data_IF_241812376015
#
_entry.id   IF_241812376015
#
_cell.length_a   1.000
_cell.length_b   1.000
_cell.length_c   1.000
_cell.angle_alpha   90.00
_cell.angle_beta   90.00
_cell.angle_gamma   90.00
#
_symmetry.space_group_name_H-M   'P 1'
#
loop_
_entity.id
_entity.type
_entity.pdbx_description
1 polymer ?
#
# COMPACT_ATOMS: atom_id res chain seq x y z
N UNK A 1 -44.23 -51.65 24.28
CA UNK A 1 -43.17 -50.84 24.09
C UNK A 1 -41.38 -51.94 23.77
N UNK A 2 -41.40 -52.78 24.60
CA UNK A 2 -40.41 -53.62 24.46
C UNK A 2 -40.29 -54.30 23.51
N UNK A 3 -41.38 -55.37 22.73
CA UNK A 3 -41.16 -56.06 21.51
C UNK A 3 -41.31 -55.26 20.34
N UNK A 4 -41.44 -53.55 20.27
CA UNK A 4 -40.95 -53.25 18.99
C UNK A 4 -39.70 -53.05 18.81
N UNK A 5 -38.88 -53.30 19.69
CA UNK A 5 -37.30 -52.37 19.83
C UNK A 5 -36.95 -53.78 19.45
N UNK A 6 -37.35 -54.94 19.37
CA UNK A 6 -36.51 -56.56 18.83
C UNK A 6 -36.40 -56.48 17.50
N UNK A 7 -37.77 -55.72 16.83
CA UNK A 7 -38.09 -56.15 15.31
C UNK A 7 -37.22 -55.00 14.26
N UNK A 8 -36.55 -53.72 15.02
CA UNK A 8 -35.59 -52.95 14.00
C UNK A 8 -34.73 -52.53 15.07
N UNK A 9 -33.66 -52.98 14.84
CA UNK A 9 -32.47 -52.97 15.08
C UNK A 9 -31.93 -51.61 15.57
N UNK A 10 -32.39 -50.27 14.10
CA UNK A 10 -31.82 -49.87 14.02
C UNK A 10 -32.28 -48.12 15.03
N UNK A 11 -33.36 -48.74 15.07
CA UNK A 11 -34.18 -47.65 16.10
C UNK A 11 -33.56 -47.89 17.45
N UNK A 12 -32.96 -49.37 17.79
CA UNK A 12 -32.77 -49.31 19.11
C UNK A 12 -31.36 -48.22 19.04
N UNK A 13 -30.19 -48.74 17.98
CA UNK A 13 -29.22 -48.02 17.99
C UNK A 13 -29.26 -46.51 18.03
N UNK A 14 -30.29 -46.16 17.47
CA UNK A 14 -30.64 -44.62 17.48
C UNK A 14 -31.17 -43.65 18.63
N UNK A 15 -31.57 -44.53 19.59
CA UNK A 15 -31.98 -44.12 20.73
C UNK A 15 -31.09 -44.54 21.93
N UNK A 16 -30.04 -45.42 21.75
CA UNK A 16 -29.01 -45.77 22.74
C UNK A 16 -27.95 -44.34 22.12
N UNK A 17 -27.22 -44.40 20.99
CA UNK A 17 -26.50 -42.84 20.24
C UNK A 17 -27.29 -41.54 21.12
N UNK A 18 -28.68 -41.30 21.27
CA UNK A 18 -29.27 -40.11 21.99
C UNK A 18 -28.89 -40.49 23.19
N UNK A 19 -29.35 -41.03 23.83
CA UNK A 19 -28.95 -41.30 25.23
C UNK A 19 -27.92 -40.96 25.90
N UNK A 20 -26.41 -41.64 25.04
CA UNK A 20 -25.33 -41.17 24.79
C UNK A 20 -24.72 -39.68 25.03
N UNK A 21 -25.28 -39.23 23.57
CA UNK A 21 -25.15 -38.04 23.61
C UNK A 21 -25.81 -36.96 24.52
N UNK A 22 -27.25 -37.16 25.01
CA UNK A 22 -27.80 -36.47 26.42
C UNK A 22 -26.43 -36.99 27.79
N UNK A 23 -26.49 -38.27 28.12
CA UNK A 23 -25.36 -38.04 29.10
C UNK A 23 -24.11 -37.13 29.00
N UNK A 24 -23.28 -37.88 27.79
CA UNK A 24 -21.95 -36.76 27.21
C UNK A 24 -22.41 -35.30 27.34
N UNK A 25 -23.26 -34.65 26.76
CA UNK A 25 -23.12 -33.09 27.12
C UNK A 25 -23.76 -32.35 27.89
N UNK A 26 -24.74 -33.64 28.43
CA UNK A 26 -25.18 -33.23 30.45
C UNK A 26 -24.49 -33.05 31.21
N UNK A 27 -23.66 -34.32 31.44
CA UNK A 27 -23.02 -34.55 33.19
C UNK A 27 -21.19 -34.58 32.29
N UNK A 28 -20.87 -34.77 31.43
CA UNK A 28 -19.53 -35.08 31.10
C UNK A 28 -18.75 -33.99 30.77
N UNK A 29 -19.72 -33.10 29.40
CA UNK A 29 -18.89 -32.20 29.01
C UNK A 29 -18.38 -30.85 29.74
N UNK A 30 -16.93 -30.69 30.29
CA UNK A 30 -16.91 -29.86 30.96
C UNK A 30 -16.93 -27.83 30.16
N UNK A 31 -17.50 -27.73 30.96
CA UNK A 31 -17.19 -26.42 31.02
C UNK A 31 -16.80 -24.95 30.34
N UNK A 32 -16.66 -24.89 29.54
CA UNK A 32 -16.10 -23.62 28.67
C UNK A 32 -16.49 -22.01 28.62
N UNK A 33 -15.58 -21.43 29.60
CA UNK A 33 -15.94 -20.08 29.78
C UNK A 33 -14.64 -19.05 28.20
N UNK A 34 -16.17 -17.84 28.08
CA UNK A 34 -15.31 -17.54 26.88
C UNK A 34 -15.36 -16.24 27.37
N UNK A 35 -14.27 -15.35 26.68
CA UNK A 35 -13.65 -13.93 26.53
C UNK A 35 -13.54 -13.50 25.24
N UNK A 36 -14.25 -12.55 25.18
CA UNK A 36 -14.21 -11.70 23.78
C UNK A 36 -13.62 -10.23 23.61
N UNK A 37 -13.06 -9.86 22.41
CA UNK A 37 -12.23 -8.73 22.74
C UNK A 37 -12.66 -8.37 20.60
N UNK A 38 -12.72 -6.99 20.93
CA UNK A 38 -12.88 -6.67 20.00
C UNK A 38 -12.10 -5.37 19.37
N UNK A 39 -11.69 -5.70 18.20
CA UNK A 39 -10.11 -4.60 17.40
C UNK A 39 -10.96 -4.01 16.17
N UNK A 40 -10.59 -3.06 16.39
CA UNK A 40 -10.53 -1.96 15.26
C UNK A 40 -9.09 -1.49 14.46
N UNK A 41 -9.10 -0.88 13.10
CA UNK A 41 -7.92 0.07 13.14
C UNK A 41 -8.56 0.92 12.30
N UNK A 42 -8.27 2.22 13.38
CA UNK A 42 -8.66 3.62 12.66
C UNK A 42 -7.63 4.04 11.42
N UNK A 43 -8.19 3.76 10.26
CA UNK A 43 -7.38 4.55 9.20
C UNK A 43 -7.94 5.69 8.87
N UNK A 44 -7.29 7.05 9.42
CA UNK A 44 -7.51 8.65 8.75
C UNK A 44 -7.38 8.80 7.66
N UNK A 45 -8.64 8.74 6.74
CA UNK A 45 -8.96 8.78 5.54
C UNK A 45 -8.78 10.34 5.55
N UNK A 46 -7.63 10.64 4.68
CA UNK A 46 -8.15 12.21 4.47
C UNK A 46 -8.73 12.18 2.89
N UNK A 47 -10.17 12.88 2.84
CA UNK A 47 -10.43 13.04 1.97
C UNK A 47 -10.14 14.48 1.57
N UNK A 48 -8.63 14.24 1.10
CA UNK A 48 -8.11 15.01 -0.02
C UNK A 48 -8.51 15.38 -1.09
N UNK A 49 -9.34 16.70 -1.82
CA UNK A 49 -9.75 17.02 -3.25
C UNK A 49 -9.44 17.18 -3.93
N UNK A 50 -7.99 16.67 -4.37
CA UNK A 50 -6.99 16.17 -5.46
C UNK A 50 -7.49 14.55 -6.05
N UNK A 51 -7.83 14.59 -7.11
CA UNK A 51 -7.99 13.59 -7.98
C UNK A 51 -6.91 12.84 -8.24
N UNK A 52 -6.60 11.71 -6.92
CA UNK A 52 -4.83 11.15 -7.04
C UNK A 52 -5.43 9.86 -8.14
N UNK A 53 -4.71 9.56 -9.16
CA UNK A 53 -4.87 8.72 -9.85
C UNK A 53 -4.42 7.14 -9.45
N UNK A 54 -3.92 7.39 -8.41
CA UNK A 54 -3.32 6.29 -7.69
C UNK A 54 -4.86 5.51 -6.88
N UNK A 55 -5.95 6.53 -6.61
CA UNK A 55 -6.96 5.98 -6.20
C UNK A 55 -8.11 5.43 -7.16
N UNK A 56 -7.41 5.25 -8.43
CA UNK A 56 -8.15 4.70 -10.02
C UNK A 56 -7.83 3.32 -10.38
N UNK A 57 -6.32 2.65 -9.83
CA UNK A 57 -5.20 1.78 -9.66
C UNK A 57 -5.98 0.97 -8.33
N UNK A 58 -6.82 0.77 -7.51
CA UNK A 58 -7.20 -0.09 -6.66
C UNK A 58 -6.47 -0.13 -5.36
N UNK A 59 -7.12 -0.08 -4.50
CA UNK A 59 -6.80 -0.91 -3.22
C UNK A 59 -7.36 -0.53 -1.42
N UNK A 60 -8.25 -0.94 -1.64
CA UNK A 60 -9.29 -0.63 -0.24
C UNK A 60 -8.05 -0.66 0.87
N UNK A 61 -7.12 0.09 1.48
CA UNK A 61 -6.31 0.15 2.53
C UNK A 61 -6.39 -0.02 3.55
N UNK A 62 -7.25 -0.90 4.27
CA UNK A 62 -7.91 -1.43 5.51
C UNK A 62 -8.00 -3.12 5.67
N UNK A 63 -8.65 -3.51 4.79
CA UNK A 63 -9.14 -5.08 5.21
C UNK A 63 -7.89 -5.86 5.14
N UNK A 64 -6.40 -5.72 4.98
CA UNK A 64 -5.10 -6.49 4.36
C UNK A 64 -4.61 -6.17 5.87
N UNK A 65 -4.35 -5.66 6.63
CA UNK A 65 -3.95 -5.36 7.44
C UNK A 65 -4.66 -5.90 8.58
N UNK A 66 -6.04 -5.83 8.85
CA UNK A 66 -7.02 -6.92 9.88
C UNK A 66 -6.49 -8.40 9.61
N UNK A 67 -6.56 -8.62 7.84
CA UNK A 67 -5.67 -10.48 7.88
C UNK A 67 -4.90 -10.66 8.53
N UNK A 68 -3.81 -9.51 8.11
CA UNK A 68 -2.80 -10.33 8.37
C UNK A 68 -2.32 -9.71 10.27
N UNK A 69 -3.08 -9.08 10.74
CA UNK A 69 -3.14 -9.29 12.18
C UNK A 69 -4.17 -10.68 12.91
N UNK A 70 -4.99 -11.12 12.37
CA UNK A 70 -5.97 -12.14 12.10
C UNK A 70 -4.55 -13.33 11.83
N UNK A 71 -3.91 -13.75 10.81
CA UNK A 71 -3.05 -14.53 10.86
C UNK A 71 -1.96 -14.14 11.90
N UNK A 72 -1.23 -13.55 12.24
CA UNK A 72 -0.40 -13.52 13.16
C UNK A 72 -0.99 -13.88 14.77
N UNK A 73 -2.17 -13.14 15.08
CA UNK A 73 -2.91 -13.87 16.20
C UNK A 73 -2.90 -15.34 16.16
N UNK A 74 -2.96 -15.85 14.97
CA UNK A 74 -3.23 -17.45 15.01
C UNK A 74 -2.47 -18.27 15.08
N UNK A 75 -0.92 -17.59 14.53
CA UNK A 75 0.40 -18.01 14.25
C UNK A 75 1.03 -19.02 15.28
N UNK A 76 1.82 -20.07 14.67
CA UNK A 76 2.82 -20.88 16.12
C UNK A 76 3.20 -20.02 17.06
N UNK A 77 3.79 -18.63 16.28
CA UNK A 77 4.95 -17.49 16.97
C UNK A 77 3.82 -17.15 18.14
N UNK A 78 2.27 -16.83 18.00
CA UNK A 78 1.96 -16.27 19.23
C UNK A 78 1.23 -17.10 19.60
N UNK A 79 1.29 -18.85 19.48
CA UNK A 79 1.19 -19.62 20.53
C UNK A 79 2.36 -19.41 21.92
N UNK A 80 3.72 -19.89 20.93
CA UNK A 80 5.04 -19.94 21.50
C UNK A 80 4.72 -18.71 22.77
N UNK A 81 4.54 -17.57 22.63
CA UNK A 81 4.27 -16.39 23.33
C UNK A 81 3.27 -16.79 24.51
N UNK A 82 2.12 -16.65 24.20
CA UNK A 82 0.99 -17.67 24.82
C UNK A 82 1.22 -18.74 25.56
N UNK A 83 1.79 -19.87 25.39
CA UNK A 83 2.24 -21.21 26.24
C UNK A 83 3.03 -20.59 27.10
N UNK A 84 4.43 -19.89 26.54
CA UNK A 84 5.62 -19.05 27.80
C UNK A 84 4.38 -17.96 28.95
N UNK A 85 3.86 -17.27 28.70
CA UNK A 85 2.62 -16.35 29.67
C UNK A 85 2.03 -16.62 30.28
N UNK A 86 1.24 -17.86 29.97
CA UNK A 86 0.10 -18.06 30.29
C UNK A 86 -0.04 -19.50 30.85
N UNK A 87 1.16 -20.04 30.87
CA UNK A 87 1.53 -21.64 30.75
C UNK A 87 -0.70 -22.66 30.11
N UNK A 88 -0.24 -22.46 29.12
CA UNK A 88 -0.71 -22.79 27.83
C UNK A 88 -1.22 -24.45 27.84
N UNK A 89 -0.26 -24.78 27.77
CA UNK A 89 0.25 -26.51 27.51
C UNK A 89 -0.97 -26.65 29.22
N UNK A 90 -0.24 -26.49 30.05
CA UNK A 90 -0.30 -26.84 31.67
C UNK A 90 -1.88 -26.32 31.99
N UNK A 91 -2.56 -25.52 31.58
CA UNK A 91 -3.69 -25.04 31.95
C UNK A 91 -4.45 -25.86 30.76
N UNK A 92 -4.36 -26.37 29.81
CA UNK A 92 -5.75 -27.13 29.24
C UNK A 92 -5.19 -28.81 29.68
N UNK A 93 -4.29 -29.18 29.90
CA UNK A 93 -3.93 -30.33 30.36
C UNK A 93 -4.47 -31.07 31.88
N UNK A 94 -3.98 -30.51 32.92
CA UNK A 94 -4.06 -30.06 34.10
C UNK A 94 -5.39 -30.10 34.67
N UNK A 95 -6.39 -29.39 33.96
CA UNK A 95 -7.97 -29.23 34.14
C UNK A 95 -8.55 -30.14 34.95
N UNK A 96 -9.74 -29.99 34.87
CA UNK A 96 -10.45 -30.92 35.81
C UNK A 96 -11.41 -30.95 34.24
N UNK A 97 -11.03 -30.88 33.06
CA UNK A 97 -11.76 -30.93 31.67
C UNK A 97 -11.81 -32.52 31.16
N UNK A 98 -13.11 -33.06 30.65
CA UNK A 98 -13.28 -33.96 30.12
C UNK A 98 -12.19 -34.65 28.95
N UNK A 99 -12.09 -35.47 29.00
CA UNK A 99 -10.60 -36.31 28.17
C UNK A 99 -11.38 -36.09 26.41
N UNK A 100 -11.95 -35.80 26.04
CA UNK A 100 -12.32 -35.30 24.44
C UNK A 100 -12.13 -33.96 24.71
N UNK A 101 -12.18 -33.06 25.12
CA UNK A 101 -12.01 -31.50 25.53
C UNK A 101 -10.72 -31.62 25.83
N UNK A 102 -10.12 -31.98 26.92
CA UNK A 102 -8.82 -31.95 27.88
C UNK A 102 -7.59 -31.87 26.39
N UNK A 103 -6.19 -31.03 26.24
CA UNK A 103 -5.68 -31.38 25.73
C UNK A 103 -4.81 -33.51 26.30
N UNK A 104 -4.62 -33.92 25.84
CA UNK A 104 -4.33 -35.37 26.18
C UNK A 104 -2.92 -35.44 27.27
N UNK A 105 -2.21 -34.19 26.92
CA UNK A 105 -0.62 -34.74 27.76
C UNK A 105 -0.08 -33.39 27.74
N UNK A 106 0.47 -32.93 28.54
CA UNK A 106 1.28 -31.38 28.19
C UNK A 106 2.64 -31.35 27.46
N UNK A 107 2.57 -32.74 26.91
CA UNK A 107 3.91 -32.79 25.52
C UNK A 107 3.62 -33.14 24.56
N UNK A 108 2.51 -32.62 23.79
CA UNK A 108 2.38 -33.26 22.58
C UNK A 108 2.71 -31.94 21.86
N UNK A 109 3.51 -32.83 20.81
CA UNK A 109 4.33 -32.14 19.60
C UNK A 109 3.73 -30.62 19.02
N UNK A 110 4.30 -29.70 18.80
CA UNK A 110 4.12 -28.32 17.98
C UNK A 110 2.88 -28.04 17.46
N UNK A 111 2.79 -28.85 16.27
CA UNK A 111 1.50 -29.12 15.38
C UNK A 111 0.26 -29.46 15.83
N UNK A 112 0.35 -30.48 17.08
CA UNK A 112 -0.74 -31.24 17.56
C UNK A 112 -1.14 -29.68 18.53
N UNK A 113 -0.34 -29.14 18.88
CA UNK A 113 -0.68 -27.99 20.17
C UNK A 113 -0.80 -26.69 19.38
N UNK A 114 -1.05 -26.46 18.14
CA UNK A 114 -0.84 -25.33 17.23
C UNK A 114 -3.08 -26.12 16.63
N UNK A 115 -2.84 -26.98 15.93
CA UNK A 115 -4.24 -27.21 15.79
C UNK A 115 -5.34 -27.56 16.67
N UNK A 116 -4.93 -27.94 18.41
CA UNK A 116 -5.91 -27.45 19.19
C UNK A 116 -6.10 -25.99 19.94
N UNK A 117 -5.23 -25.48 19.69
CA UNK A 117 -5.02 -23.93 19.96
C UNK A 117 -6.04 -22.97 18.74
N UNK A 118 -5.92 -23.56 17.59
CA UNK A 118 -7.05 -23.07 16.35
C UNK A 118 -8.78 -23.55 16.96
N UNK A 119 -8.93 -24.49 17.94
CA UNK A 119 -10.30 -25.13 17.88
C UNK A 119 -10.46 -23.78 19.39
N UNK A 120 -9.62 -23.48 20.13
CA UNK A 120 -9.71 -22.51 21.31
C UNK A 120 -10.09 -21.44 21.20
N UNK A 121 -9.25 -20.51 19.93
CA UNK A 121 -8.91 -19.08 19.86
C UNK A 121 -9.84 -19.43 17.96
N UNK A 122 -10.69 -18.16 18.34
CA UNK A 122 -11.02 -17.86 16.55
C UNK A 122 -11.10 -16.44 16.72
N UNK A 123 -10.33 -15.85 15.49
CA UNK A 123 -10.53 -14.40 15.43
C UNK A 123 -10.97 -14.56 13.87
N UNK A 124 -12.13 -13.41 14.14
CA UNK A 124 -12.79 -13.68 12.40
C UNK A 124 -13.27 -12.31 12.59
N UNK A 125 -13.12 -11.61 11.31
CA UNK A 125 -12.99 -10.66 10.56
C UNK A 125 -14.58 -10.36 9.71
N UNK A 126 -15.04 -9.18 10.81
CA UNK A 126 -16.48 -8.84 10.12
C UNK A 126 -16.50 -7.83 9.41
N UNK A 127 -16.07 -8.08 8.01
CA UNK A 127 -16.19 -7.11 6.65
C UNK A 127 -17.10 -5.99 6.57
N UNK A 128 -18.31 -6.17 7.19
CA UNK A 128 -19.60 -5.27 6.82
C UNK A 128 -18.78 -4.11 7.98
N UNK A 129 -19.03 -4.77 9.66
CA UNK A 129 -18.64 -3.90 10.21
C UNK A 129 -17.45 -3.36 10.68
N UNK A 130 -15.99 -3.96 9.77
CA UNK A 130 -14.39 -3.85 9.77
C UNK A 130 -14.05 -3.79 11.22
N UNK A 131 -14.48 -5.04 11.45
CA UNK A 131 -14.08 -5.39 13.46
C UNK A 131 -13.70 -6.29 12.95
N UNK A 132 -12.39 -6.80 14.09
CA UNK A 132 -11.81 -7.71 14.07
C UNK A 132 -12.11 -8.65 15.71
N UNK A 133 -12.71 -9.59 15.94
CA UNK A 133 -13.20 -10.51 16.73
C UNK A 133 -12.59 -11.59 16.98
N UNK A 134 -11.90 -11.43 18.21
CA UNK A 134 -11.04 -12.31 19.03
C UNK A 134 -12.23 -13.04 20.17
N UNK A 135 -12.72 -14.39 20.21
CA UNK A 135 -12.57 -15.21 20.76
C UNK A 135 -11.89 -15.72 21.36
N UNK A 136 -11.79 -16.15 22.82
CA UNK A 136 -11.18 -17.12 23.68
C UNK A 136 -11.58 -18.08 24.38
N UNK A 137 -11.49 -19.44 24.60
CA UNK A 137 -12.31 -20.44 25.24
C UNK A 137 -11.25 -21.34 26.07
N UNK A 138 -11.71 -21.14 27.41
CA UNK A 138 -10.55 -21.84 28.51
C UNK A 138 -11.71 -22.09 29.03
N UNK A 139 -11.09 -23.51 29.97
CA UNK A 139 -11.71 -24.32 31.50
C UNK A 139 -12.34 -23.08 32.79
N UNK A 140 -11.22 -21.91 32.46
CA UNK A 140 -11.60 -21.05 33.49
C UNK A 140 -11.72 -20.04 33.09
N UNK A 141 -12.67 -18.83 33.73
CA UNK A 141 -12.51 -17.50 33.54
C UNK A 141 -11.39 -16.77 33.25
N UNK A 142 -10.71 -16.86 34.76
CA UNK A 142 -9.32 -16.36 34.64
C UNK A 142 -8.35 -16.14 33.76
N UNK A 143 -8.21 -17.67 33.22
CA UNK A 143 -7.29 -17.82 31.47
C UNK A 143 -8.15 -17.30 30.33
N UNK A 144 -9.45 -17.53 30.18
CA UNK A 144 -9.93 -17.31 29.34
C UNK A 144 -9.84 -15.54 29.08
N UNK A 145 -9.63 -14.71 30.32
CA UNK A 145 -9.55 -13.23 30.21
C UNK A 145 -7.80 -13.22 30.04
N UNK A 146 -7.14 -13.35 30.30
CA UNK A 146 -6.10 -13.57 30.51
C UNK A 146 -5.09 -13.85 28.94
N UNK A 147 -5.75 -14.93 28.34
CA UNK A 147 -5.26 -15.05 27.31
C UNK A 147 -5.59 -13.84 26.13
N UNK A 148 -6.98 -13.60 26.04
CA UNK A 148 -7.53 -12.75 25.15
C UNK A 148 -7.18 -11.26 25.69
N UNK A 149 -6.38 -10.93 26.59
CA UNK A 149 -5.66 -9.87 27.02
C UNK A 149 -4.44 -9.73 26.49
N UNK A 150 -3.96 -11.05 26.52
CA UNK A 150 -2.13 -11.34 25.91
C UNK A 150 -2.58 -11.29 24.41
N UNK A 151 -3.22 -12.00 24.18
CA UNK A 151 -3.73 -11.44 22.24
C UNK A 151 -4.03 -10.41 21.95
N UNK A 152 -4.76 -9.09 22.23
CA UNK A 152 -4.85 -7.76 22.36
C UNK A 152 -3.41 -7.32 22.54
N UNK A 153 -3.05 -7.45 23.27
CA UNK A 153 -1.73 -6.44 23.62
C UNK A 153 -0.37 -6.98 22.96
N UNK A 154 -0.11 -8.08 21.86
CA UNK A 154 0.34 -8.79 21.45
C UNK A 154 0.43 -8.51 20.17
N UNK A 155 -0.89 -8.40 19.79
CA UNK A 155 -2.01 -7.76 18.59
C UNK A 155 -1.46 -6.27 18.11
N UNK A 156 -1.34 -5.73 19.10
CA UNK A 156 -1.34 -4.15 19.01
C UNK A 156 -0.04 -4.10 18.91
N UNK A 157 1.11 -4.69 19.85
CA UNK A 157 2.80 -4.46 19.66
C UNK A 157 2.72 -5.13 18.14
N UNK A 158 2.12 -5.72 17.42
CA UNK A 158 3.00 -6.19 16.43
C UNK A 158 2.58 -5.42 15.40
N UNK A 159 1.36 -4.81 15.42
CA UNK A 159 0.89 -3.98 14.16
C UNK A 159 1.45 -2.88 14.13
N UNK A 160 1.71 -2.37 15.69
CA UNK A 160 2.16 -0.82 15.87
C UNK A 160 3.87 -1.12 15.04
N UNK A 161 4.62 -1.92 15.45
CA UNK A 161 5.61 -2.21 15.22
C UNK A 161 5.81 -2.41 13.34
N UNK A 162 5.33 -3.11 12.72
CA UNK A 162 4.97 -2.90 11.18
C UNK A 162 4.71 -1.66 10.87
N UNK A 163 3.65 -1.23 11.64
CA UNK A 163 3.39 0.21 10.43
C UNK A 163 4.41 1.33 10.92
N UNK A 164 5.68 1.22 11.91
CA UNK A 164 6.63 1.85 12.19
C UNK A 164 7.53 1.36 11.32
N UNK A 165 7.78 0.05 11.07
CA UNK A 165 8.95 0.20 10.06
C UNK A 165 8.41 0.29 8.66
N UNK A 166 7.47 -0.09 8.45
CA UNK A 166 7.46 0.05 7.33
C UNK A 166 6.91 1.99 6.80
N UNK A 167 6.39 2.67 7.50
CA UNK A 167 6.23 3.76 7.41
C UNK A 167 8.10 4.54 7.42
N UNK A 168 9.06 3.64 8.15
CA UNK A 168 10.51 3.95 8.43
C UNK A 168 11.08 3.68 6.90
N UNK A 169 10.70 2.52 6.62
CA UNK A 169 11.26 1.91 4.94
C UNK A 169 10.95 2.34 4.16
N UNK A 170 9.53 3.11 3.70
CA UNK A 170 9.25 4.16 2.59
C UNK A 170 9.99 5.42 3.06
N UNK A 171 9.80 6.05 4.16
CA UNK A 171 10.76 7.16 4.13
C UNK A 171 11.96 7.26 3.46
N UNK A 172 13.00 5.95 4.04
CA UNK A 172 14.14 5.95 3.88
C UNK A 172 14.72 5.96 2.53
N UNK A 173 13.90 5.07 1.98
CA UNK A 173 13.58 4.76 0.27
C UNK A 173 13.41 6.13 -0.33
N UNK A 174 12.55 6.92 -0.05
CA UNK A 174 12.31 8.96 -1.27
C UNK A 174 13.38 9.52 -0.35
N UNK A 175 13.68 9.24 0.72
CA UNK A 175 15.17 9.82 1.10
C UNK A 175 16.60 9.96 0.72
N UNK A 176 16.51 8.74 0.23
CA UNK A 176 17.68 8.33 -0.72
C UNK A 176 17.08 8.51 -2.25
N UNK A 177 16.05 8.14 -2.75
CA UNK A 177 15.03 8.83 -4.03
C UNK A 177 15.57 10.12 -3.86
N UNK A 178 15.78 11.28 -3.39
CA UNK A 178 16.08 12.95 -3.31
C UNK A 178 17.51 12.67 -3.55
N UNK A 179 18.18 12.22 -2.58
CA UNK A 179 19.66 12.59 -2.78
C UNK A 179 19.92 11.95 -4.73
N UNK A 180 19.85 10.93 -4.60
CA UNK A 180 19.81 10.44 -6.22
C UNK A 180 19.40 11.43 -7.27
N UNK A 181 18.71 12.53 -7.54
CA UNK A 181 17.76 12.91 -7.92
C UNK A 181 17.88 14.26 -7.72
N UNK A 182 18.79 14.69 -6.59
CA UNK A 182 19.52 15.99 -6.46
C UNK A 182 20.92 16.20 -6.99
N UNK A 183 21.41 14.91 -6.94
CA UNK A 183 23.00 14.80 -7.81
C UNK A 183 22.54 14.70 -9.03
N UNK A 184 21.29 14.28 -9.47
CA UNK A 184 21.52 14.15 -10.72
C UNK A 184 21.10 15.52 -11.68
N UNK A 185 20.00 15.95 -10.91
CA UNK A 185 20.12 17.75 -11.55
C UNK A 185 21.16 18.54 -10.89
N UNK A 186 22.05 18.35 -10.31
CA UNK A 186 23.46 19.25 -10.21
C UNK A 186 23.94 18.62 -11.28
N UNK A 187 24.21 17.51 -11.64
CA UNK A 187 24.99 16.87 -12.34
C UNK A 187 24.64 17.55 -14.19
N UNK A 188 22.94 17.35 -14.37
CA UNK A 188 22.52 17.87 -15.59
C UNK A 188 22.66 19.91 -15.52
N UNK A 189 22.70 20.73 -14.17
CA UNK A 189 23.09 21.76 -14.48
C UNK A 189 24.66 21.67 -14.58
N UNK A 190 24.84 21.55 -14.17
CA UNK A 190 26.97 21.35 -14.26
C UNK A 190 27.38 21.00 -16.11
N UNK A 191 26.62 19.87 -16.69
CA UNK A 191 27.34 19.81 -17.85
C UNK A 191 26.09 21.22 -19.23
N UNK A 192 24.92 21.61 -18.69
CA UNK A 192 24.49 22.96 -19.52
C UNK A 192 25.11 23.96 -18.95
N UNK A 193 25.99 24.44 -18.30
CA UNK A 193 26.49 25.25 -17.59
C UNK A 193 28.31 25.15 -18.58
N UNK A 194 28.95 24.25 -18.59
CA UNK A 194 30.06 23.66 -19.32
C UNK A 194 29.58 23.93 -20.77
N UNK A 195 28.57 23.20 -21.05
CA UNK A 195 28.22 23.73 -22.32
C UNK A 195 28.21 25.37 -23.09
N UNK A 196 27.64 25.67 -21.78
CA UNK A 196 26.96 27.68 -21.95
C UNK A 196 28.71 27.73 -21.93
N UNK A 197 29.63 27.40 -21.35
CA UNK A 197 31.10 28.22 -21.03
C UNK A 197 32.22 27.64 -21.89
N UNK A 198 31.93 26.47 -22.78
CA UNK A 198 32.57 25.96 -23.87
C UNK A 198 32.13 27.01 -25.32
N UNK A 199 30.77 26.57 -25.23
CA UNK A 199 30.87 27.53 -26.64
C UNK A 199 30.38 29.55 -26.78
N UNK A 200 30.77 29.60 -25.37
CA UNK A 200 30.55 31.38 -25.29
C UNK A 200 29.47 31.80 -25.07
N UNK A 201 28.06 31.14 -24.76
CA UNK A 201 27.18 31.52 -25.29
C UNK A 201 26.48 31.46 -23.91
N UNK A 202 26.21 32.73 -23.67
CA UNK A 202 25.13 33.27 -22.59
C UNK A 202 23.50 32.34 -22.82
N UNK A 203 23.35 32.80 -24.55
CA UNK A 203 22.10 32.32 -24.94
C UNK A 203 22.36 31.95 -26.39
N UNK A 204 21.84 30.76 -27.14
CA UNK A 204 22.04 30.74 -28.56
C UNK A 204 21.58 31.68 -28.93
N UNK A 205 20.23 31.62 -28.41
CA UNK A 205 18.82 32.47 -28.44
C UNK A 205 18.86 33.95 -28.37
N UNK A 206 19.32 34.40 -27.42
CA UNK A 206 19.84 35.95 -27.21
C UNK A 206 21.11 36.29 -28.28
N UNK A 207 21.84 35.83 -28.78
CA UNK A 207 23.52 36.41 -29.29
C UNK A 207 22.45 36.00 -30.89
N UNK A 208 21.91 35.45 -31.81
CA UNK A 208 21.18 35.75 -33.03
C UNK A 208 20.45 36.86 -33.00
N UNK A 209 19.04 37.49 -31.35
CA UNK A 209 18.46 38.20 -31.79
C UNK A 209 19.47 40.01 -31.48
N UNK A 210 20.24 39.38 -30.77
CA UNK A 210 20.96 40.65 -30.81
C UNK A 210 22.08 41.31 -32.08
N UNK A 211 22.42 40.06 -33.18
CA UNK A 211 23.02 40.71 -34.01
C UNK A 211 22.05 40.91 -35.00
N UNK A 212 20.69 40.09 -35.38
CA UNK A 212 19.28 40.33 -35.82
C UNK A 212 18.79 41.92 -35.73
N UNK A 213 19.01 42.55 -34.41
CA UNK A 213 18.65 43.62 -34.24
C UNK A 213 19.79 44.81 -34.79
N UNK A 214 21.08 44.61 -34.93
CA UNK A 214 22.54 44.81 -35.46
C UNK A 214 22.21 45.55 -36.70
N UNK A 215 21.73 44.01 -37.79
CA UNK A 215 21.65 44.03 -38.90
C UNK A 215 20.14 45.05 -39.31
N UNK A 216 19.50 45.20 -38.68
CA UNK A 216 17.63 45.68 -38.69
C UNK A 216 18.27 47.47 -38.80
N UNK A 217 19.24 47.31 -37.76
CA UNK A 217 19.78 49.15 -37.05
C UNK A 217 20.26 49.48 -38.79
N UNK A 218 21.23 48.49 -38.88
CA UNK A 218 22.09 49.20 -40.29
C UNK A 218 21.35 49.45 -41.38
N UNK A 219 20.75 48.10 -41.70
CA UNK A 219 19.39 48.58 -43.10
C UNK A 219 18.52 49.86 -43.32
N UNK A 220 18.43 50.54 -41.40
CA UNK A 220 17.20 51.24 -41.92
C UNK A 220 18.50 52.75 -41.81
N UNK A 221 20.10 52.78 -41.47
CA UNK A 221 20.63 53.85 -41.83
C UNK A 221 21.12 53.95 -43.42
N UNK A 222 20.69 52.89 -43.89
CA UNK A 222 21.39 52.41 -45.24
C UNK A 222 19.95 53.05 -45.76
N UNK A 223 18.60 52.71 -45.62
CA UNK A 223 17.69 53.19 -45.99
C UNK A 223 17.67 54.82 -46.25
N UNK A 224 18.22 55.36 -44.94
CA UNK A 224 18.35 57.11 -44.71
C UNK A 224 19.50 57.42 -46.21
N UNK A 225 20.28 56.97 -45.84
CA UNK A 225 21.87 57.24 -46.32
C UNK A 225 21.02 57.31 -48.11
N UNK A 226 20.24 56.34 -48.16
CA UNK A 226 20.30 55.88 -50.13
C UNK A 226 18.94 57.27 -49.97
N UNK A 227 18.07 57.63 -49.50
CA UNK A 227 16.79 58.79 -49.65
C UNK A 227 17.70 59.42 -49.56
N UNK A 228 18.83 60.39 -48.63
CA UNK A 228 19.58 61.48 -48.82
C UNK A 228 20.95 61.68 -50.21
N UNK A 229 21.08 60.41 -50.77
CA UNK A 229 21.72 60.66 -52.20
C UNK A 229 20.35 60.68 -53.44
N UNK A 230 19.57 60.43 -53.15
CA UNK A 230 18.38 60.23 -54.06
C UNK A 230 17.93 61.60 -54.24
N UNK A 231 18.04 62.52 -52.75
CA UNK A 231 17.78 64.28 -52.81
C UNK A 231 18.92 64.71 -53.91
N UNK A 232 20.36 64.83 -53.31
CA UNK A 232 21.30 65.26 -53.50
C UNK A 232 21.14 65.22 -54.89
N UNK A 233 20.99 63.87 -56.11
CA UNK A 233 21.07 63.62 -56.89
C UNK A 233 20.07 64.30 -58.13
N UNK A 234 19.20 64.80 -57.15
CA UNK A 234 18.08 65.87 -58.25
C UNK A 234 18.55 67.05 -58.45
N UNK A 235 19.39 67.63 -57.61
CA UNK A 235 20.57 68.58 -58.36
C UNK A 235 21.74 69.18 -57.80
N UNK A 236 22.80 68.19 -57.35
CA UNK A 236 24.27 67.90 -57.72
C UNK A 236 24.64 67.20 -58.74
N UNK A 237 25.53 67.17 -59.51
CA UNK A 237 26.36 66.30 -60.05
C UNK A 237 27.01 65.41 -59.20
N UNK A 238 27.28 63.89 -60.19
CA UNK A 238 27.36 62.85 -59.41
C UNK A 238 29.09 62.74 -59.14
N UNK A 239 29.71 63.68 -59.68
CA UNK A 239 31.30 64.34 -58.91
C UNK A 239 31.50 64.89 -57.83
N UNK A 240 30.39 65.65 -57.27
CA UNK A 240 30.90 66.82 -56.36
C UNK A 240 30.98 66.39 -54.85
N UNK A 241 31.51 66.56 -54.47
CA UNK A 241 32.14 66.31 -52.95
C UNK A 241 30.95 65.89 -51.90
N UNK A 242 30.13 66.08 -52.03
CA UNK A 242 28.63 65.70 -51.21
C UNK A 242 28.48 64.50 -51.80
N UNK A 243 28.48 64.33 -52.92
CA UNK A 243 28.09 62.77 -53.56
C UNK A 243 28.89 61.62 -53.29
N UNK A 244 30.35 62.04 -54.00
CA UNK A 244 31.48 61.21 -53.27
C UNK A 244 31.14 60.74 -51.59
N UNK A 245 31.17 61.32 -51.06
CA UNK A 245 30.53 61.32 -49.19
C UNK A 245 29.96 60.17 -49.13
N UNK A 246 28.14 60.72 -49.48
CA UNK A 246 27.28 59.60 -49.52
C UNK A 246 27.17 58.49 -49.92
N UNK A 247 27.77 58.57 -51.55
CA UNK A 247 28.16 57.07 -52.28
C UNK A 247 29.34 56.37 -50.94
N UNK A 248 30.22 56.87 -50.72
CA UNK A 248 30.90 56.39 -49.40
C UNK A 248 30.68 55.71 -48.22
N UNK A 249 29.85 56.78 -47.73
CA UNK A 249 29.04 56.39 -46.68
C UNK A 249 28.23 55.48 -46.90
N UNK A 250 27.48 55.35 -47.79
CA UNK A 250 26.17 53.71 -48.55
C UNK A 250 27.26 52.87 -48.74
N UNK A 251 28.99 53.07 -49.10
CA UNK A 251 29.58 51.59 -49.43
C UNK A 251 29.67 51.10 -48.20
N UNK A 252 30.35 51.91 -46.78
CA UNK A 252 31.02 51.63 -45.99
C UNK A 252 29.66 50.96 -44.76
N UNK A 253 28.59 51.14 -45.20
CA UNK A 253 27.41 50.64 -44.51
C UNK A 253 26.62 49.28 -45.10
N UNK A 254 26.87 49.19 -46.43
CA UNK A 254 26.94 47.99 -46.87
C UNK A 254 27.78 46.77 -46.53
N UNK A 255 28.71 47.34 -46.96
CA UNK A 255 30.06 46.72 -46.31
C UNK A 255 30.09 46.11 -44.62
N UNK A 256 29.31 46.88 -43.94
CA UNK A 256 29.23 46.61 -42.32
C UNK A 256 28.34 45.63 -42.57
N UNK A 257 27.17 45.85 -43.41
CA UNK A 257 25.69 44.67 -42.88
C UNK A 257 26.08 43.86 -43.39
N UNK A 258 27.23 43.50 -44.73
CA UNK A 258 27.60 42.12 -45.10
C UNK A 258 28.64 41.33 -44.00
N UNK A 259 29.39 42.33 -43.40
CA UNK A 259 29.88 41.55 -42.19
C UNK A 259 29.39 40.85 -41.22
N UNK A 260 28.06 41.85 -40.70
CA UNK A 260 26.96 41.08 -39.73
C UNK A 260 26.55 40.04 -40.37
N UNK A 261 25.82 40.23 -41.16
CA UNK A 261 25.12 39.17 -42.17
C UNK A 261 26.25 38.04 -42.05
N UNK A 262 27.17 37.93 -42.78
CA UNK A 262 28.52 36.83 -42.33
C UNK A 262 29.01 36.22 -41.35
N UNK A 263 29.22 37.19 -40.11
CA UNK A 263 29.21 37.21 -38.96
C UNK A 263 27.86 36.10 -38.37
N UNK A 264 26.43 36.50 -38.74
CA UNK A 264 25.42 35.82 -38.31
C UNK A 264 25.14 34.53 -39.35
N UNK A 265 25.18 34.33 -40.58
CA UNK A 265 25.54 33.10 -41.48
C UNK A 265 27.01 31.90 -40.80
N UNK A 266 27.79 32.57 -40.72
CA UNK A 266 28.82 31.90 -39.71
C UNK A 266 28.43 31.01 -38.33
N UNK A 267 27.79 32.00 -37.89
CA UNK A 267 27.06 31.76 -36.36
C UNK A 267 25.65 31.02 -36.26
N UNK A 268 24.92 30.56 -38.04
CA UNK A 268 24.03 30.58 -37.72
C UNK A 268 23.81 29.16 -39.31
N UNK A 269 24.54 28.76 -39.61
CA UNK A 269 24.47 27.44 -40.44
C UNK A 269 24.23 26.38 -39.68
N UNK A 270 24.95 24.77 -40.20
CA UNK A 270 24.59 23.72 -39.83
C UNK A 270 25.16 23.86 -38.28
N UNK A 271 26.45 24.72 -37.97
CA UNK A 271 26.86 24.14 -36.29
C UNK A 271 25.71 25.05 -36.03
N UNK A 272 24.68 26.79 -35.68
CA UNK A 272 24.28 26.81 -35.16
C UNK A 272 23.06 25.40 -34.65
N UNK A 273 22.36 25.18 -35.58
CA UNK A 273 21.32 24.20 -35.76
C UNK A 273 21.47 23.07 -34.72
N UNK A 274 22.73 22.80 -35.17
CA UNK A 274 23.27 21.17 -33.97
C UNK A 274 23.42 22.02 -32.30
N UNK A 275 23.76 23.57 -32.30
CA UNK A 275 24.33 24.04 -30.69
C UNK A 275 22.95 24.00 -30.72
N UNK A 276 21.93 24.22 -30.60
CA UNK A 276 21.00 24.74 -30.28
C UNK A 276 19.60 23.94 -29.92
N UNK A 277 19.98 22.43 -31.10
CA UNK A 277 19.52 21.12 -30.82
C UNK A 277 19.76 20.52 -29.95
N UNK A 278 21.46 20.86 -29.36
CA UNK A 278 22.53 20.59 -27.96
C UNK A 278 22.02 20.99 -27.22
N UNK A 279 22.08 22.75 -27.27
CA UNK A 279 21.05 23.10 -26.19
C UNK A 279 19.79 22.90 -25.24
N UNK A 280 19.04 22.37 -26.50
CA UNK A 280 17.86 22.52 -26.22
C UNK A 280 17.43 21.37 -25.49
N UNK A 281 18.28 19.98 -25.69
CA UNK A 281 18.19 18.88 -24.84
C UNK A 281 19.56 18.50 -23.60
N UNK A 282 20.25 19.53 -23.86
CA UNK A 282 20.61 19.84 -21.62
C UNK A 282 19.72 20.57 -21.30
N UNK A 283 18.85 21.88 -21.57
CA UNK A 283 18.03 22.19 -20.79
C UNK A 283 16.54 21.48 -20.92
N UNK A 284 16.49 20.29 -21.98
CA UNK A 284 15.51 19.82 -21.10
C UNK A 284 15.63 18.45 -20.03
N UNK A 285 17.13 18.42 -20.48
CA UNK A 285 17.54 17.29 -19.39
C UNK A 285 17.71 17.96 -18.01
N UNK A 286 18.20 19.23 -17.57
CA UNK A 286 17.81 19.75 -16.58
C UNK A 286 15.73 20.08 -16.11
N UNK A 287 15.56 20.42 -16.98
CA UNK A 287 14.13 20.46 -16.55
C UNK A 287 13.53 19.39 -16.09
N UNK A 288 13.93 18.03 -16.85
CA UNK A 288 13.08 16.35 -16.30
C UNK A 288 13.58 16.64 -15.01
N UNK A 289 15.17 16.47 -14.94
CA UNK A 289 15.99 16.66 -13.21
C UNK A 289 15.09 17.11 -12.26
N UNK A 290 15.08 18.76 -12.70
CA UNK A 290 13.90 19.49 -11.76
C UNK A 290 12.88 19.15 -11.51
N UNK A 291 11.79 18.82 -12.38
CA UNK A 291 10.30 17.97 -11.87
C UNK A 291 10.56 16.90 -11.38
N UNK A 292 11.53 16.10 -11.82
CA UNK A 292 11.67 14.79 -11.35
C UNK A 292 12.29 14.89 -9.43
N UNK A 293 12.98 15.70 -9.12
CA UNK A 293 13.49 16.25 -7.94
C UNK A 293 12.69 16.92 -7.21
N UNK A 294 11.43 17.86 -7.55
CA UNK A 294 10.58 18.35 -7.16
C UNK A 294 9.77 17.07 -6.49
N UNK A 295 8.99 16.04 -7.70
CA UNK A 295 8.14 15.22 -7.47
C UNK A 295 8.70 14.38 -6.28
N UNK A 296 9.94 14.14 -6.42
CA UNK A 296 10.19 13.14 -4.82
C UNK A 296 10.47 13.83 -3.94
N UNK A 297 10.73 14.94 -3.63
CA UNK A 297 10.72 16.05 -2.82
C UNK A 297 9.17 16.16 -2.21
N UNK A 298 8.20 16.37 -3.21
CA UNK A 298 6.89 16.53 -2.18
C UNK A 298 6.44 15.37 -1.99
N UNK A 299 6.84 14.19 -2.45
CA UNK A 299 6.36 12.63 -2.04
C UNK A 299 6.97 12.39 -0.84
N UNK A 300 8.32 12.97 -0.49
CA UNK A 300 8.92 12.53 0.73
C UNK A 300 8.33 13.34 1.88
N UNK A 301 7.81 14.81 1.03
CA UNK A 301 7.04 15.09 2.40
C UNK A 301 5.61 14.49 3.19
N UNK A 302 4.93 14.11 2.02
CA UNK A 302 3.56 13.28 2.30
C UNK A 302 4.19 12.49 3.07
N UNK A 303 4.63 11.14 3.00
CA UNK A 303 5.00 10.05 3.25
C UNK A 303 5.44 10.78 4.65
N UNK A 304 6.45 11.46 5.01
CA UNK A 304 6.15 11.68 6.53
C UNK A 304 5.60 12.36 7.32
N UNK A 305 4.19 12.99 6.72
CA UNK A 305 2.95 13.57 6.90
C UNK A 305 2.40 12.12 7.29
N UNK A 306 2.26 11.25 6.80
CA UNK A 306 1.65 9.84 6.75
C UNK A 306 2.18 9.00 7.82
N UNK A 307 3.49 9.11 7.32
CA UNK A 307 4.10 8.12 8.61
C UNK A 307 4.14 8.53 10.13
N UNK A 308 3.83 9.93 10.48
CA UNK A 308 3.74 10.44 11.80
C UNK A 308 2.24 10.26 11.80
N UNK A 309 1.10 9.99 11.35
CA UNK A 309 0.12 9.78 11.23
C UNK A 309 -0.40 7.86 11.79
N UNK A 310 0.49 7.16 10.80
CA UNK A 310 0.17 5.77 11.30
C UNK A 310 1.00 5.17 12.68
N UNK A 311 1.40 5.91 13.23
CA UNK A 311 2.13 5.64 14.57
C UNK A 311 1.25 5.49 15.65
N UNK A 312 -0.42 5.57 15.16
CA UNK A 312 -1.49 5.85 16.52
C UNK A 312 -2.45 4.75 15.80
N UNK A 313 -2.42 3.94 15.09
CA UNK A 313 -3.56 3.18 14.04
C UNK A 313 -4.16 1.98 14.98
N UNK A 314 -3.86 1.39 15.86
CA UNK A 314 -4.67 0.47 16.46
C UNK A 314 -5.18 0.83 17.90
N UNK A 315 -6.49 0.96 17.72
CA UNK A 315 -7.58 1.71 18.86
C UNK A 315 -8.45 0.38 19.03
N UNK A 316 -8.22 0.03 20.74
CA UNK A 316 -8.95 -1.29 21.16
C UNK A 316 -10.71 -0.84 20.94
N UNK A 317 -11.58 -1.21 20.40
CA UNK A 317 -13.01 -1.05 20.48
C UNK A 317 -13.54 -1.79 21.93
N UNK A 318 -13.19 -2.91 22.25
CA UNK A 318 -13.73 -3.22 22.94
C UNK A 318 -12.58 -4.42 24.27
N UNK A 319 -12.21 -3.74 25.64
CA UNK A 319 -11.45 -4.82 26.11
C UNK A 319 -11.92 -6.16 26.64
N UNK A 320 -10.93 -7.13 26.49
CA UNK A 320 -11.58 -8.66 26.63
C UNK A 320 -12.71 -8.25 27.53
N UNK A 321 -13.91 -9.21 27.38
CA UNK A 321 -14.58 -9.67 28.73
C UNK A 321 -14.14 -10.47 29.62
N UNK A 322 -15.10 -10.04 30.87
CA UNK A 322 -14.42 -11.38 32.64
C UNK A 322 -15.78 -12.08 32.10
N UNK A 323 -15.36 -14.00 31.94
CA UNK A 323 -16.61 -14.12 31.53
C UNK A 323 -17.61 -14.59 33.06
N UNK A 324 -18.32 -14.36 33.10
CA UNK A 324 -19.47 -14.71 34.50
C UNK A 324 -19.84 -15.80 34.74
N UNK A 325 -19.98 -16.87 33.25
CA UNK A 325 -20.73 -18.42 33.18
C UNK A 325 -20.56 -18.71 32.30
N UNK A 326 -20.30 -20.33 31.50
CA UNK A 326 -19.94 -20.85 31.07
C UNK A 326 -20.62 -20.88 29.41
N UNK A 327 -20.16 -20.19 28.53
CA UNK A 327 -20.81 -20.27 27.25
C UNK A 327 -21.18 -21.65 26.33
N UNK A 328 -20.30 -22.22 26.34
CA UNK A 328 -19.67 -23.74 25.65
C UNK A 328 -19.55 -24.55 26.55
N UNK A 329 -19.89 -25.68 26.12
CA UNK A 329 -20.49 -26.43 24.92
C UNK A 329 -22.39 -25.67 25.15
N UNK A 330 -22.88 -25.21 23.85
CA UNK A 330 -24.18 -24.95 24.16
C UNK A 330 -25.32 -26.38 24.24
N UNK A 331 -25.16 -26.90 25.16
CA UNK A 331 -25.40 -28.27 25.74
C UNK A 331 -27.12 -28.56 25.34
N UNK A 332 -27.86 -27.38 25.28
CA UNK A 332 -29.41 -27.91 24.35
C UNK A 332 -29.16 -27.53 22.66
N UNK A 333 -28.50 -26.96 22.56
CA UNK A 333 -28.33 -26.80 20.97
C UNK A 333 -27.77 -28.37 20.47
N UNK A 334 -26.60 -28.76 21.19
CA UNK A 334 -25.69 -29.73 21.12
C UNK A 334 -26.10 -30.89 20.98
N UNK A 335 -27.58 -31.15 22.05
CA UNK A 335 -28.21 -32.41 21.94
C UNK A 335 -29.03 -32.15 21.07
N UNK A 336 -29.87 -31.36 20.55
CA UNK A 336 -30.69 -31.26 19.55
C UNK A 336 -30.35 -31.15 18.44
N UNK A 337 -29.07 -31.07 17.79
CA UNK A 337 -28.55 -31.56 16.69
C UNK A 337 -27.76 -32.87 16.41
N UNK A 338 -27.60 -33.63 17.00
CA UNK A 338 -27.06 -34.23 17.35
C UNK A 338 -28.50 -35.60 17.68
N UNK A 339 -29.04 -35.33 17.83
CA UNK A 339 -30.27 -36.04 18.15
C UNK A 339 -30.84 -36.08 16.69
N UNK A 340 -31.41 -34.87 15.91
CA UNK A 340 -32.10 -34.79 14.41
C UNK A 340 -31.03 -35.63 13.68
N UNK A 341 -29.50 -35.06 14.05
CA UNK A 341 -28.58 -36.54 12.89
C UNK A 341 -28.73 -37.81 13.24
N UNK A 342 -29.15 -38.21 14.05
CA UNK A 342 -29.12 -39.58 14.79
C UNK A 342 -29.90 -40.06 14.13
N UNK A 343 -31.49 -39.59 14.45
CA UNK A 343 -33.03 -39.82 13.66
C UNK A 343 -32.48 -39.54 12.39
N UNK A 344 -32.10 -38.88 11.53
CA UNK A 344 -31.73 -39.00 9.94
C UNK A 344 -30.92 -39.98 9.86
N UNK A 345 -29.83 -40.46 9.99
CA UNK A 345 -29.12 -41.64 9.64
C UNK A 345 -30.27 -42.89 10.03
N UNK A 346 -30.81 -42.83 11.18
CA UNK A 346 -31.55 -44.05 10.97
C UNK A 346 -32.64 -44.12 10.44
N UNK A 347 -33.18 -43.16 9.66
CA UNK A 347 -34.04 -43.59 8.30
C UNK A 347 -33.47 -43.36 7.05
N UNK A 348 -32.07 -43.24 6.82
CA UNK A 348 -31.66 -43.60 5.92
C UNK A 348 -30.74 -45.13 5.96
N UNK A 349 -30.78 -45.49 7.10
CA UNK A 349 -30.23 -47.26 7.20
C UNK A 349 -31.29 -47.82 6.85
N UNK A 350 -32.65 -47.39 7.88
CA UNK A 350 -34.05 -48.46 7.87
C UNK A 350 -34.22 -48.26 6.30
N UNK A 351 -34.26 -46.89 4.93
CA UNK A 351 -34.17 -47.30 4.04
C UNK A 351 -33.27 -47.86 3.15
N UNK A 352 -32.23 -48.53 3.44
CA UNK A 352 -31.82 -49.06 2.85
C UNK A 352 -31.83 -50.58 3.25
N UNK A 353 -31.73 -50.79 4.03
CA UNK A 353 -32.36 -52.08 4.90
C UNK A 353 -34.00 -52.30 3.97
N UNK A 354 -34.18 -51.45 4.04
CA UNK A 354 -35.86 -52.03 3.49
C UNK A 354 -35.72 -52.33 1.64
N UNK A 355 -34.44 -51.91 0.93
CA UNK A 355 -34.64 -51.10 -0.51
C UNK A 355 -33.67 -53.41 -0.33
N UNK A 356 -32.58 -53.43 -0.04
CA UNK A 356 -32.51 -54.72 0.27
C UNK A 356 -33.21 -55.79 0.59
N UNK A 357 -33.83 -55.74 1.61
CA UNK A 357 -35.24 -57.01 1.76
C UNK A 357 -36.20 -56.95 0.16
N UNK A 358 -36.43 -55.79 -0.14
CA UNK A 358 -37.48 -55.76 -1.42
C UNK A 358 -36.76 -56.30 -2.77
N UNK A 359 -35.26 -55.96 -2.87
CA UNK A 359 -34.66 -56.79 -3.59
C UNK A 359 -34.17 -58.52 -3.52
N UNK A 360 -34.56 -59.36 -2.45
CA UNK A 360 -34.13 -60.08 -2.03
C UNK A 360 -35.18 -61.23 -2.01
N UNK A 361 -36.53 -60.73 -1.77
CA UNK A 361 -37.41 -61.43 -2.45
C UNK A 361 -37.83 -61.34 -4.14
#
# INVERSE_FOLDING_TARGET
MKQRLIKNPVWGACLLFIALSVIYWGLIASDRYVSEANIVLESPQITLPTMDVASLFGGASGGGDMLLLRDYLLSVDMLKTVDELVDFRKHYSDSDADFISSLPSGYVPMEDLHAYYLQRISVELDEYANVLRIKVEAFSPDVAHKIANLLLEEGEIYMNLLGRRLAQEQVSFLENQVSVLGDDFAQASALLIEYQNEKGLISPTGTVASLSAVVASLEGQLSNLQAERAVLKSYQSSTSPSMVRIESAIQATRNQISKQQDRMAKQSGGALNTVSAEYQTLELKVRFALESYSGALAALEGTRIEAARKLKQVSVLQTPTYPEYPLEPQRAHSIAVYSIVAIFIALIAQMLMMIIKDHRD
#
